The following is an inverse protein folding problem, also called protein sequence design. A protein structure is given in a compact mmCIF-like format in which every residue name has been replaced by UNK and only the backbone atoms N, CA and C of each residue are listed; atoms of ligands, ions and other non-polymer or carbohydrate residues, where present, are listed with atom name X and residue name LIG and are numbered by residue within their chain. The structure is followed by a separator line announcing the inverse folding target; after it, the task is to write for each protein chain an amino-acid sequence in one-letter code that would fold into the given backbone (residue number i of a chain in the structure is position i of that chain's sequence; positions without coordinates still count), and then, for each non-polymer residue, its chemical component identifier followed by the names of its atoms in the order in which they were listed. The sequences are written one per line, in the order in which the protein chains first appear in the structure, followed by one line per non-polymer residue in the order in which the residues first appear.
data_IF_079838807625
#
_entry.id   IF_079838807625
#
_cell.length_a   1.000
_cell.length_b   1.000
_cell.length_c   1.000
_cell.angle_alpha   90.00
_cell.angle_beta   90.00
_cell.angle_gamma   90.00
#
_symmetry.space_group_name_H-M   'P 1'
#
loop_
_entity.id
_entity.type
_entity.pdbx_description
1 polymer ?
#
# COMPACT_ATOMS: atom_id res chain seq x y z
N UNK A 1 1.59 -17.68 14.52
CA UNK A 1 2.42 -18.01 13.04
C UNK A 1 3.33 -16.85 13.05
N UNK A 2 4.58 -17.23 13.02
CA UNK A 2 5.75 -15.69 12.87
C UNK A 2 5.69 -15.41 11.15
N UNK A 3 5.49 -14.17 11.10
CA UNK A 3 5.56 -13.77 10.39
C UNK A 3 7.20 -13.71 9.73
N UNK A 4 7.60 -14.63 8.48
CA UNK A 4 8.64 -15.03 7.51
C UNK A 4 9.07 -13.92 6.83
N UNK A 5 10.25 -13.59 6.22
CA UNK A 5 10.64 -12.45 4.88
C UNK A 5 9.54 -12.83 3.73
N UNK A 6 9.85 -14.33 3.59
CA UNK A 6 8.88 -14.44 2.41
C UNK A 6 7.28 -14.22 2.35
N UNK A 7 6.39 -14.28 3.97
CA UNK A 7 5.39 -14.22 4.07
C UNK A 7 4.96 -12.79 4.29
N UNK A 8 6.04 -12.36 4.36
CA UNK A 8 5.79 -10.49 4.40
C UNK A 8 5.99 -9.89 2.93
N UNK A 9 6.61 -10.79 1.85
CA UNK A 9 7.00 -10.22 0.26
C UNK A 9 5.26 -11.11 -0.54
N UNK A 10 5.02 -11.85 -0.01
CA UNK A 10 3.68 -12.34 -0.37
C UNK A 10 2.44 -11.30 -0.34
N UNK A 11 2.43 -10.53 1.18
CA UNK A 11 1.34 -9.75 1.99
C UNK A 11 1.69 -8.28 1.27
N UNK A 12 3.33 -7.74 1.18
CA UNK A 12 3.34 -6.60 0.50
C UNK A 12 2.97 -7.11 -1.12
N UNK A 13 3.46 -7.70 -1.78
CA UNK A 13 3.23 -8.18 -3.50
C UNK A 13 1.38 -7.91 -3.80
N UNK A 14 0.27 -8.57 -2.84
CA UNK A 14 -0.94 -8.65 -3.18
C UNK A 14 -0.99 -7.04 -2.95
N UNK A 15 -0.85 -6.47 -1.03
CA UNK A 15 -0.77 -4.96 -1.21
C UNK A 15 -0.48 -3.99 -2.37
N UNK A 16 0.57 -4.24 -2.53
CA UNK A 16 0.84 -3.44 -4.45
C UNK A 16 -0.30 -3.36 -5.37
N UNK A 17 -0.25 -4.65 -5.75
CA UNK A 17 -1.46 -5.10 -6.78
C UNK A 17 -2.66 -4.58 -6.34
N UNK A 18 -3.44 -4.34 -5.15
CA UNK A 18 -4.56 -4.37 -4.62
C UNK A 18 -4.54 -2.47 -4.63
N UNK A 19 -3.45 -1.77 -4.36
CA UNK A 19 -3.78 -0.56 -4.03
C UNK A 19 -3.77 -0.04 -5.46
N UNK A 20 -3.11 -0.60 -6.32
CA UNK A 20 -2.71 -0.55 -8.13
C UNK A 20 -4.33 -0.28 -8.39
N UNK A 21 -4.74 -1.50 -8.22
CA UNK A 21 -6.55 -1.35 -8.48
C UNK A 21 -7.32 -0.60 -8.12
N UNK A 22 -6.89 -0.51 -7.05
CA UNK A 22 -7.85 0.80 -6.39
C UNK A 22 -7.73 2.05 -7.22
N UNK A 23 -6.61 2.63 -7.67
CA UNK A 23 -6.24 3.75 -7.72
C UNK A 23 -6.40 3.46 -9.50
N UNK A 24 -6.51 2.44 -10.15
CA UNK A 24 -7.00 2.49 -11.54
C UNK A 24 -8.43 2.44 -11.04
N UNK A 25 -9.34 2.17 -10.79
CA UNK A 25 -10.90 2.06 -10.18
C UNK A 25 -11.51 3.39 -10.05
N UNK A 26 -10.71 3.98 -9.13
CA UNK A 26 -10.77 5.12 -8.65
C UNK A 26 -10.37 6.69 -9.83
N UNK A 27 -9.37 6.42 -10.23
CA UNK A 27 -9.04 7.45 -11.58
C UNK A 27 -10.06 7.35 -12.53
N UNK A 28 -10.28 5.97 -13.31
CA UNK A 28 -11.36 5.62 -14.28
C UNK A 28 -12.74 6.39 -14.04
N UNK A 29 -13.02 6.72 -13.13
CA UNK A 29 -14.40 7.20 -12.76
C UNK A 29 -14.67 8.62 -12.94
N UNK A 30 -15.39 8.65 -13.60
CA UNK A 30 -15.69 10.23 -14.80
C UNK A 30 -15.80 11.74 -13.29
N UNK A 31 -16.23 11.02 -12.19
CA UNK A 31 -16.16 12.03 -11.14
C UNK A 31 -15.23 11.92 -10.30
N UNK A 32 -14.09 11.56 -10.70
CA UNK A 32 -13.36 11.51 -9.70
C UNK A 32 -12.29 12.43 -10.65
N UNK A 33 -12.24 14.12 -9.36
CA UNK A 33 -11.38 15.22 -9.38
C UNK A 33 -10.42 15.15 -8.41
N UNK A 34 -9.42 14.37 -8.20
CA UNK A 34 -8.52 14.99 -7.10
C UNK A 34 -7.30 15.20 -7.80
N UNK A 35 -6.82 16.57 -7.02
CA UNK A 35 -5.31 17.10 -7.18
C UNK A 35 -4.43 15.90 -6.70
N UNK A 36 -3.21 15.95 -6.99
CA UNK A 36 -1.81 15.07 -7.29
C UNK A 36 -2.25 14.65 -5.71
N UNK A 37 -2.11 15.95 -4.48
CA UNK A 37 -1.95 15.63 -2.91
C UNK A 37 -2.68 15.45 -2.45
N UNK A 38 -4.22 15.62 -2.83
CA UNK A 38 -5.05 14.55 -2.21
C UNK A 38 -5.15 13.00 -2.54
N UNK A 39 -4.12 12.78 -3.83
CA UNK A 39 -4.27 11.29 -4.20
C UNK A 39 -3.55 10.52 -4.02
N UNK A 40 -2.52 11.46 -3.68
CA UNK A 40 -1.26 10.74 -2.63
C UNK A 40 -1.60 10.44 -1.26
N UNK A 41 -2.07 11.20 -0.58
CA UNK A 41 -2.77 10.97 0.84
C UNK A 41 -3.83 10.06 0.97
N UNK A 42 -5.05 9.84 -0.07
CA UNK A 42 -5.81 8.69 -0.14
C UNK A 42 -4.84 7.46 -0.62
N UNK A 43 -4.36 7.49 -1.41
CA UNK A 43 -3.28 6.31 -1.41
C UNK A 43 -2.78 5.65 -0.58
N UNK A 44 -1.54 6.67 0.16
CA UNK A 44 -0.96 6.45 1.33
C UNK A 44 -2.00 6.05 2.40
N UNK A 45 -2.86 6.30 2.80
CA UNK A 45 -4.02 5.55 3.71
C UNK A 45 -4.27 4.83 3.53
N UNK A 46 -5.03 4.20 2.86
CA UNK A 46 -5.51 3.36 1.28
C UNK A 46 -4.44 1.92 1.64
N UNK A 47 -3.08 2.43 1.43
CA UNK A 47 -2.27 1.42 1.84
C UNK A 47 -1.50 1.14 3.03
N UNK A 48 -1.75 2.00 4.28
CA UNK A 48 -1.88 1.71 5.53
C UNK A 48 -3.05 0.37 6.28
N UNK A 49 -4.17 1.13 6.01
CA UNK A 49 -5.18 0.18 6.17
C UNK A 49 -5.38 -0.88 5.93
N UNK A 50 -4.87 -1.70 4.51
CA UNK A 50 -4.84 -2.55 4.04
C UNK A 50 -3.88 -3.57 4.77
N UNK A 51 -2.59 -2.99 4.73
CA UNK A 51 -1.73 -3.58 5.25
C UNK A 51 -2.04 -3.93 6.80
N UNK A 52 -2.29 -3.15 7.65
CA UNK A 52 -3.28 -3.44 8.65
C UNK A 52 -3.84 -4.86 8.80
N UNK A 53 -5.18 -4.49 7.84
CA UNK A 53 -6.33 -5.69 7.75
C UNK A 53 -5.34 -6.77 7.86
N UNK A 54 -4.53 -7.28 6.35
CA UNK A 54 -3.65 -8.32 6.07
C UNK A 54 -2.76 -8.93 7.04
N UNK A 55 -1.97 -7.99 8.17
CA UNK A 55 -1.51 -8.39 9.04
C UNK A 55 -2.42 -9.10 10.45
N UNK A 56 -3.34 -8.36 10.59
CA UNK A 56 -3.93 -8.89 11.73
C UNK A 56 -4.98 -10.18 11.66
N UNK A 57 -5.20 -10.80 10.17
CA UNK A 57 -5.64 -11.68 9.66
C UNK A 57 -4.41 -12.65 9.46
N UNK A 58 -2.94 -12.40 10.10
CA UNK A 58 -2.29 -13.02 10.36
C UNK A 58 -1.72 -12.95 11.78
N UNK A 59 -2.85 -12.70 12.39
CA UNK A 59 -2.41 -12.15 14.38
C UNK A 59 -0.92 -11.65 14.33
N UNK A 60 -0.67 -10.57 13.47
CA UNK A 60 0.56 -9.46 13.41
C UNK A 60 -0.35 -8.10 13.39
N UNK A 61 0.70 -7.41 13.74
CA UNK A 61 0.65 -5.71 13.54
C UNK A 61 1.63 -4.85 13.36
N UNK A 62 1.48 -4.01 12.68
CA UNK A 62 2.74 -3.56 12.38
C UNK A 62 3.33 -2.75 13.26
N UNK A 63 2.57 -2.40 14.93
CA UNK A 63 3.85 -1.74 16.12
C UNK A 63 4.43 -3.28 16.52
N UNK A 64 4.51 -4.47 16.58
CA UNK A 64 4.87 -5.58 16.96
C UNK A 64 5.96 -6.02 15.85
N UNK A 65 6.13 -5.18 14.66
CA UNK A 65 7.27 -5.63 13.43
C UNK A 65 8.37 -5.04 13.85
N UNK A 66 9.51 -5.51 13.46
CA UNK A 66 11.13 -5.24 13.71
C UNK A 66 11.44 -4.20 12.92
N UNK A 67 12.23 -3.52 13.37
CA UNK A 67 12.72 -2.32 12.84
C UNK A 67 13.23 -2.43 11.00
N UNK A 68 13.71 -3.27 10.70
CA UNK A 68 14.11 -3.60 9.59
C UNK A 68 12.55 -3.91 9.00
N UNK A 69 11.96 -4.66 9.08
CA UNK A 69 10.64 -5.05 8.61
C UNK A 69 9.90 -3.94 7.95
N UNK A 70 9.87 -2.81 9.08
CA UNK A 70 8.85 -1.76 9.28
C UNK A 70 9.87 -0.77 8.34
N UNK A 71 11.14 -0.51 8.12
CA UNK A 71 11.99 0.18 7.10
C UNK A 71 11.51 -0.58 5.40
N UNK A 72 11.60 -1.61 5.45
CA UNK A 72 10.95 -2.00 4.37
C UNK A 72 9.82 -1.92 3.78
N UNK A 73 8.65 -2.25 4.93
CA UNK A 73 7.33 -1.74 4.18
C UNK A 73 7.54 -0.01 4.05
N UNK A 74 7.71 1.10 4.25
CA UNK A 74 8.04 2.27 4.23
C UNK A 74 8.34 2.71 2.90
N UNK A 75 9.56 2.00 2.47
CA UNK A 75 10.37 1.95 1.62
C UNK A 75 9.21 1.28 0.28
N UNK A 76 8.48 -0.18 0.27
CA UNK A 76 7.89 -0.58 -0.81
C UNK A 76 6.65 0.36 -0.31
N UNK A 77 5.89 1.07 0.21
CA UNK A 77 4.96 1.63 -0.08
C UNK A 77 5.09 3.47 -0.56
N UNK A 78 6.29 4.19 -0.55
CA UNK A 78 6.84 4.63 -0.99
C UNK A 78 7.02 4.89 -2.34
N UNK A 79 8.20 3.70 -2.82
CA UNK A 79 8.15 3.05 -4.27
C UNK A 79 6.34 2.91 -4.55
N UNK A 80 5.59 1.97 -4.22
CA UNK A 80 4.83 1.71 -4.97
C UNK A 80 3.34 3.30 -5.02
N UNK A 81 3.36 3.71 -4.47
CA UNK A 81 3.24 5.14 -4.48
C UNK A 81 3.08 6.15 -5.52
N UNK A 82 4.52 5.95 -5.89
CA UNK A 82 5.31 7.08 -6.85
C UNK A 82 5.34 6.21 -8.04
N UNK A 83 5.22 4.92 -8.28
CA UNK A 83 4.90 4.04 -9.49
C UNK A 83 3.62 4.26 -9.28
N UNK A 84 2.55 4.62 -8.86
CA UNK A 84 0.92 4.84 -9.18
C UNK A 84 1.10 6.17 -9.75
N UNK A 85 1.67 7.24 -8.95
CA UNK A 85 1.67 8.54 -9.16
C UNK A 85 1.72 9.12 -10.83
N UNK A 86 2.79 8.60 -11.11
CA UNK A 86 3.69 8.57 -12.01
C UNK A 86 2.95 8.03 -13.20
N UNK A 87 1.94 6.99 -13.27
CA UNK A 87 1.17 6.29 -14.19
C UNK A 87 -0.31 7.11 -15.08
N UNK A 88 -0.37 8.14 -14.00
CA UNK A 88 -1.40 9.06 -14.23
C UNK A 88 -1.62 10.27 -13.88
N UNK A 89 0.39 10.77 -14.01
CA UNK A 89 0.54 12.41 -14.38
C UNK A 89 1.12 12.59 -15.60
N UNK A 90 -0.25 11.32 -16.51
CA UNK A 90 0.28 11.86 -18.43
C UNK A 90 -0.76 12.84 -18.31
#
# INVERSE_FOLDING_TARGET
MVLTEKSLDDILNYLDSSVTKLAQDTMSSPEFQMDNNTLEQFLSNQYDIRLGNLLQKKHSDVHHLESGTKNKIIQRKNNQINIIMKKFQA
#
